data_IF_461500880903
#
_entry.id   IF_461500880903
#
_cell.length_a   1.000
_cell.length_b   1.000
_cell.length_c   1.000
_cell.angle_alpha   90.00
_cell.angle_beta   90.00
_cell.angle_gamma   90.00
#
_symmetry.space_group_name_H-M   'P 1'
#
loop_
_entity.id
_entity.type
_entity.pdbx_description
1 polymer ?
#
# COMPACT_ATOMS: atom_id res chain seq x y z
N UNK A 1 -25.85 7.29 5.21
CA UNK A 1 -24.24 7.57 4.02
C UNK A 1 -23.50 6.17 4.22
N UNK A 2 -24.20 5.35 2.64
CA UNK A 2 -23.41 4.34 2.67
C UNK A 2 -21.88 4.56 1.97
N UNK A 3 -20.80 4.68 3.00
CA UNK A 3 -19.83 4.84 2.45
C UNK A 3 -19.09 3.75 1.23
N UNK A 4 -19.08 3.88 0.21
CA UNK A 4 -18.87 2.86 -0.86
C UNK A 4 -17.27 2.40 -0.38
N UNK A 5 -17.33 1.41 0.78
CA UNK A 5 -16.26 0.58 1.23
C UNK A 5 -15.32 0.17 0.50
N UNK A 6 -14.04 0.80 0.52
CA UNK A 6 -12.92 0.27 -0.28
C UNK A 6 -12.70 -0.67 -0.11
N UNK A 7 -11.90 -1.65 -1.11
CA UNK A 7 -11.48 -3.03 -1.02
C UNK A 7 -10.82 -3.60 0.19
N UNK A 8 -10.11 -2.43 1.13
CA UNK A 8 -9.62 -3.09 2.18
C UNK A 8 -11.10 -3.08 3.23
N UNK A 9 -11.94 -2.18 3.51
CA UNK A 9 -12.96 -1.68 4.54
C UNK A 9 -13.86 -2.96 4.26
N UNK A 10 -13.96 -4.04 3.37
CA UNK A 10 -14.55 -5.10 2.54
C UNK A 10 -13.94 -5.86 3.28
N UNK A 11 -12.58 -6.28 2.95
CA UNK A 11 -11.73 -6.89 3.87
C UNK A 11 -11.98 -7.48 5.34
N UNK A 12 -11.36 -6.29 5.64
CA UNK A 12 -11.75 -5.93 7.56
C UNK A 12 -13.00 -6.37 7.67
N UNK A 13 -14.08 -6.00 7.73
CA UNK A 13 -15.43 -6.20 8.24
C UNK A 13 -15.70 -7.41 7.94
N UNK A 14 -15.30 -8.30 7.36
CA UNK A 14 -15.28 -9.51 6.76
C UNK A 14 -14.72 -10.04 7.82
N UNK A 15 -13.90 -10.11 8.15
CA UNK A 15 -12.76 -10.69 9.15
C UNK A 15 -13.17 -10.70 10.35
N UNK A 16 -13.11 -9.69 10.97
CA UNK A 16 -13.59 -9.05 11.61
C UNK A 16 -15.18 -8.46 12.60
N UNK A 17 -16.01 -8.31 11.45
CA UNK A 17 -17.38 -8.23 11.88
C UNK A 17 -17.18 -6.66 12.02
N UNK A 18 -18.42 -5.95 12.19
CA UNK A 18 -18.77 -4.15 12.60
C UNK A 18 -18.21 -3.71 13.82
N UNK A 19 -16.76 -3.99 14.47
CA UNK A 19 -16.31 -3.21 15.14
C UNK A 19 -15.47 -2.30 14.44
N UNK A 20 -15.88 -1.36 14.52
CA UNK A 20 -15.06 0.10 13.72
C UNK A 20 -13.75 0.34 14.25
N UNK A 21 -13.73 0.30 15.47
CA UNK A 21 -12.09 0.43 16.44
C UNK A 21 -11.29 -0.49 15.86
N UNK A 22 -11.89 -2.03 15.30
CA UNK A 22 -10.47 -2.84 15.13
C UNK A 22 -10.66 -2.55 13.69
N UNK A 23 -11.32 -2.23 13.00
CA UNK A 23 -11.65 -1.97 11.71
C UNK A 23 -10.33 -0.71 11.07
N UNK A 24 -10.29 0.22 12.03
CA UNK A 24 -9.50 1.54 12.31
C UNK A 24 -8.06 1.16 12.51
N UNK A 25 -7.89 0.34 13.50
CA UNK A 25 -6.95 -0.12 13.89
C UNK A 25 -5.90 -1.42 12.81
N UNK A 26 -6.69 -1.99 12.21
CA UNK A 26 -5.89 -2.46 10.32
C UNK A 26 -5.96 -1.58 9.66
N UNK A 27 -6.73 -1.11 9.83
CA UNK A 27 -6.62 0.01 8.34
C UNK A 27 -5.11 1.19 8.68
N UNK A 28 -5.23 1.54 10.30
CA UNK A 28 -3.51 1.99 10.57
C UNK A 28 -2.31 1.16 10.00
N UNK A 29 -2.44 -0.54 10.43
CA UNK A 29 -1.42 -1.02 10.32
C UNK A 29 -0.79 -1.45 8.89
N UNK A 30 -1.80 -1.36 8.06
CA UNK A 30 -2.18 -1.66 6.26
C UNK A 30 -1.23 -0.11 6.24
N UNK A 31 -1.35 1.03 6.24
CA UNK A 31 -1.00 2.37 5.69
C UNK A 31 0.38 2.73 6.64
N UNK A 32 0.49 1.88 8.08
CA UNK A 32 1.81 1.84 8.63
C UNK A 32 3.21 1.30 7.80
N UNK A 33 2.27 0.04 7.47
CA UNK A 33 2.98 -1.00 6.69
C UNK A 33 3.34 -0.38 5.28
N UNK A 34 2.51 -0.05 4.72
CA UNK A 34 2.98 0.33 2.81
C UNK A 34 4.10 1.94 3.18
N UNK A 35 3.74 2.63 4.44
CA UNK A 35 4.80 3.49 4.59
C UNK A 35 6.30 3.39 4.74
N UNK A 36 6.14 2.15 5.62
CA UNK A 36 7.80 1.58 5.68
C UNK A 36 8.19 0.94 4.61
N UNK A 37 7.33 0.47 3.77
CA UNK A 37 8.10 -0.17 2.31
C UNK A 37 8.17 0.96 1.06
N UNK A 38 7.40 2.08 1.27
CA UNK A 38 7.52 3.04 0.03
C UNK A 38 8.83 3.64 0.73
N UNK A 39 8.99 3.91 2.24
CA UNK A 39 10.60 3.87 2.72
C UNK A 39 11.59 3.52 2.49
N UNK A 40 11.13 2.12 2.15
CA UNK A 40 12.66 1.48 1.98
C UNK A 40 12.80 1.50 0.64
N UNK A 41 11.85 1.65 -0.08
CA UNK A 41 11.74 2.10 -2.06
C UNK A 41 12.86 3.30 -2.01
N UNK A 42 12.81 4.18 -1.22
CA UNK A 42 13.66 5.63 -1.18
C UNK A 42 14.93 5.59 -0.52
N UNK A 43 14.91 4.73 0.52
CA UNK A 43 16.21 4.48 1.33
C UNK A 43 16.83 3.31 -0.22
N UNK A 44 16.73 2.42 -1.49
CA UNK A 44 17.49 1.67 -1.56
C UNK A 44 18.54 1.95 -1.89
N UNK A 45 19.63 1.35 -1.77
CA UNK A 45 20.94 1.60 -2.49
C UNK A 45 21.39 1.10 -3.59
N UNK A 46 20.88 0.08 -4.47
CA UNK A 46 20.91 -0.56 -5.73
C UNK A 46 19.42 -1.38 -5.85
N UNK A 47 19.18 -1.17 -7.20
CA UNK A 47 18.22 -1.66 -7.95
C UNK A 47 17.46 -3.02 -7.18
N UNK A 48 18.00 -3.57 -7.02
CA UNK A 48 17.80 -5.25 -5.97
C UNK A 48 16.94 -4.24 -4.82
N UNK A 49 17.29 -3.33 -4.15
CA UNK A 49 16.53 -3.30 -3.02
C UNK A 49 14.93 -2.53 -3.18
N UNK A 50 15.36 -1.77 -4.24
CA UNK A 50 14.30 -1.23 -4.78
C UNK A 50 12.96 -2.10 -5.02
N UNK A 51 13.77 -2.99 -6.14
CA UNK A 51 12.42 -4.20 -6.64
C UNK A 51 12.37 -5.31 -5.60
N UNK A 52 12.71 -5.50 -4.36
CA UNK A 52 12.71 -6.05 -3.23
C UNK A 52 11.19 -5.31 -2.54
N UNK A 53 11.36 -3.97 -2.18
CA UNK A 53 10.48 -3.52 -1.48
C UNK A 53 9.79 -2.60 -2.21
N UNK A 54 9.39 -2.63 -3.34
CA UNK A 54 8.19 -2.39 -4.49
C UNK A 54 7.64 -4.16 -4.72
N UNK A 55 8.14 -4.87 -4.17
CA UNK A 55 7.26 -6.23 -4.97
C UNK A 55 6.63 -6.44 -3.59
N UNK A 56 7.44 -6.62 -2.05
CA UNK A 56 6.75 -6.82 -0.73
C UNK A 56 5.68 -5.54 -0.39
N UNK A 57 5.57 -4.37 -1.27
CA UNK A 57 4.54 -3.43 -0.96
C UNK A 57 3.17 -4.08 -2.24
N UNK A 58 3.45 -4.28 -3.94
CA UNK A 58 3.09 -5.38 -4.01
C UNK A 58 1.84 -6.49 -3.57
N UNK A 59 2.67 -7.21 -3.11
CA UNK A 59 2.18 -8.47 -2.02
C UNK A 59 1.37 -7.90 -0.99
N UNK A 60 1.84 -6.80 -0.06
CA UNK A 60 0.53 -6.25 1.18
C UNK A 60 -0.73 -5.98 0.20
N UNK A 61 -0.96 -4.90 -1.04
CA UNK A 61 -1.81 -4.53 -1.36
C UNK A 61 -2.72 -5.38 -1.88
N UNK A 62 -1.88 -6.91 -2.68
CA UNK A 62 -2.77 -7.15 -3.56
C UNK A 62 -3.64 -8.46 -2.30
N UNK A 63 -3.03 -8.65 -1.33
CA UNK A 63 -3.70 -9.08 0.11
C UNK A 63 -5.27 -8.73 0.16
N UNK A 64 -5.39 -7.60 0.14
CA UNK A 64 -6.62 -6.78 0.18
C UNK A 64 -7.21 -5.80 -0.73
N UNK A 65 -6.55 -6.47 -2.00
CA UNK A 65 -7.13 -5.87 -3.95
C UNK A 65 -6.99 -4.54 -3.77
N UNK A 66 -6.16 -3.84 -3.26
CA UNK A 66 -5.95 -2.74 -3.54
C UNK A 66 -5.04 -2.41 -4.32
N UNK A 67 -5.56 -2.41 -5.66
CA UNK A 67 -5.52 -2.19 -7.50
C UNK A 67 -4.52 -0.62 -7.91
N UNK A 68 -5.13 0.30 -6.80
CA UNK A 68 -3.83 0.95 -7.18
C UNK A 68 -2.35 1.10 -6.83
N UNK A 69 -2.43 0.24 -5.64
CA UNK A 69 -1.12 0.17 -5.06
C UNK A 69 -0.44 -1.01 -5.75
N UNK A 70 -0.79 -1.98 -6.30
CA UNK A 70 -0.60 -2.71 -7.16
C UNK A 70 -0.10 -2.40 -8.43
N UNK A 71 -0.75 -1.72 -8.89
CA UNK A 71 -0.21 -0.82 -10.22
C UNK A 71 1.15 0.19 -9.68
N UNK A 72 0.96 0.89 -9.28
CA UNK A 72 2.06 1.41 -9.04
C UNK A 72 3.38 0.87 -8.02
N UNK A 73 2.87 0.09 -7.93
CA UNK A 73 4.23 -0.82 -7.53
C UNK A 73 5.02 -1.41 -8.91
N UNK A 74 3.90 -2.15 -9.61
CA UNK A 74 4.39 -2.75 -10.95
C UNK A 74 5.14 -1.79 -11.60
N UNK A 75 4.14 -0.11 -11.74
CA UNK A 75 5.00 0.65 -12.49
C UNK A 75 6.51 1.02 -12.02
N UNK A 76 6.46 1.08 -10.79
CA UNK A 76 7.71 1.03 -10.13
C UNK A 76 9.23 0.32 -10.79
N UNK A 77 8.77 -1.16 -10.28
CA UNK A 77 9.56 -2.25 -10.52
C UNK A 77 9.79 -2.22 -11.92
N UNK A 78 8.96 -1.42 -13.09
CA UNK A 78 9.05 -1.46 -14.50
C UNK A 78 9.93 -0.44 -14.91
N UNK A 79 9.61 0.12 -14.36
CA UNK A 79 10.13 2.32 -13.72
C UNK A 79 11.73 1.53 -13.33
N UNK A 80 12.57 3.38 -13.79
CA UNK A 80 14.10 3.46 -13.51
C UNK A 80 13.38 3.47 -11.31
N UNK A 81 14.57 2.42 -10.63
CA UNK A 81 14.72 2.36 -9.39
C UNK A 81 14.92 3.90 -9.02
N UNK A 82 14.18 4.68 -7.93
CA UNK A 82 14.82 5.72 -7.45
C UNK A 82 13.69 6.49 -8.12
N UNK A 83 13.02 6.53 -8.90
CA UNK A 83 12.05 7.44 -9.27
C UNK A 83 10.90 8.19 -8.27
N UNK A 84 11.54 9.35 -8.48
CA UNK A 84 10.86 10.08 -7.79
C UNK A 84 9.14 10.40 -8.05
N UNK A 85 8.98 10.74 -8.58
CA UNK A 85 7.33 10.16 -9.31
C UNK A 85 6.70 9.65 -8.95
N UNK A 86 7.28 8.53 -8.93
CA UNK A 86 5.91 7.20 -8.60
C UNK A 86 6.16 6.49 -7.18
N UNK A 87 7.22 6.90 -6.44
CA UNK A 87 6.87 7.25 -4.93
C UNK A 87 6.27 8.16 -4.51
N UNK A 88 5.81 9.74 -5.04
CA UNK A 88 5.20 10.39 -4.40
C UNK A 88 3.71 9.81 -4.75
N UNK A 89 3.43 9.28 -5.65
CA UNK A 89 2.23 8.49 -6.05
C UNK A 89 1.79 7.32 -5.30
N UNK A 90 3.27 7.13 -5.28
CA UNK A 90 2.90 5.66 -3.49
C UNK A 90 2.46 6.50 -2.63
N UNK A 91 2.92 7.53 -2.00
CA UNK A 91 2.71 7.71 -0.97
C UNK A 91 1.28 8.74 -0.79
N UNK A 92 0.64 9.70 -2.22
CA UNK A 92 -0.28 9.88 -2.17
C UNK A 92 -1.31 8.60 -1.98
N UNK A 93 -1.37 7.50 -2.77
CA UNK A 93 -1.86 6.05 -2.98
C UNK A 93 -2.47 5.70 -1.04
N UNK A 94 -1.35 6.09 -0.66
CA UNK A 94 -1.29 5.30 0.75
C UNK A 94 -2.21 6.46 1.46
N UNK A 95 -2.22 7.44 1.45
CA UNK A 95 -2.90 8.93 2.31
C UNK A 95 -3.97 8.89 2.37
N UNK A 96 -4.47 8.45 0.67
CA UNK A 96 -5.55 8.32 0.06
C UNK A 96 -6.89 7.13 0.97
N UNK A 97 -5.99 6.26 1.28
CA UNK A 97 -6.17 4.73 2.11
C UNK A 97 -5.97 5.37 4.05
N UNK A 98 -5.56 6.07 4.26
CA UNK A 98 -5.23 5.98 5.74
C UNK A 98 -6.70 6.82 6.14
#
# INVERSE_FOLDING_TARGET
MSFDSGPLDRYLSAAIGDDPAIALDLRGAFTGSARDLADLMRRARCDANWDVAALRLKGLAATFGIISLIELAEQAMAGAPGDPLVLRQINQAIDDIA
#
